data_IF_009686979482
#
_entry.id   IF_009686979482
#
_cell.length_a   1.000
_cell.length_b   1.000
_cell.length_c   1.000
_cell.angle_alpha   90.00
_cell.angle_beta   90.00
_cell.angle_gamma   90.00
#
_symmetry.space_group_name_H-M   'P 1'
#
loop_
_entity.id
_entity.type
_entity.pdbx_description
1 polymer ?
#
# COMPACT_ATOMS: atom_id res chain seq x y z
N UNK A 1 -27.15 15.32 -15.09
CA UNK A 1 -27.01 14.77 -14.18
C UNK A 1 -27.06 13.42 -13.53
N UNK A 2 -25.69 12.52 -13.91
CA UNK A 2 -25.07 11.37 -13.23
C UNK A 2 -24.17 11.77 -12.53
N UNK A 3 -24.11 11.05 -11.50
CA UNK A 3 -23.36 10.90 -9.90
C UNK A 3 -21.89 10.64 -10.36
N UNK A 4 -20.09 11.81 -10.81
CA UNK A 4 -19.43 11.41 -11.21
C UNK A 4 -19.06 10.38 -9.97
N UNK A 5 -18.48 9.63 -10.17
CA UNK A 5 -17.85 8.29 -9.52
C UNK A 5 -16.64 8.55 -8.68
N UNK A 6 -16.96 8.95 -7.25
CA UNK A 6 -15.87 9.41 -6.52
C UNK A 6 -14.72 7.66 -6.46
N UNK A 7 -14.15 8.03 -7.64
CA UNK A 7 -13.03 6.79 -7.54
C UNK A 7 -11.64 7.32 -7.06
N UNK A 8 -11.52 7.47 -5.57
CA UNK A 8 -10.37 7.69 -4.73
C UNK A 8 -9.63 6.59 -4.00
N UNK A 9 -8.65 6.10 -4.46
CA UNK A 9 -7.95 4.61 -3.52
C UNK A 9 -8.35 3.63 -3.65
N UNK A 10 -7.98 2.90 -4.86
CA UNK A 10 -8.49 1.08 -4.67
C UNK A 10 -9.59 0.83 -5.55
N UNK A 11 -9.97 1.27 -6.39
CA UNK A 11 -10.54 0.72 -7.71
C UNK A 11 -10.45 0.69 -9.03
N UNK A 12 -10.72 -0.14 -9.64
CA UNK A 12 -10.85 -1.22 -10.74
C UNK A 12 -9.79 0.23 -12.28
N UNK A 13 -8.84 0.24 -12.76
CA UNK A 13 -8.67 0.81 -14.12
C UNK A 13 -8.17 2.28 -13.93
N UNK A 14 -6.97 2.73 -14.38
CA UNK A 14 -6.76 4.01 -14.79
C UNK A 14 -7.11 4.40 -15.89
N UNK A 15 -8.24 5.07 -15.27
CA UNK A 15 -9.06 6.19 -16.23
C UNK A 15 -8.50 6.76 -17.60
N UNK A 16 -8.59 6.30 -18.33
CA UNK A 16 -8.52 6.48 -19.70
C UNK A 16 -9.69 7.71 -20.52
N UNK A 17 -8.95 8.55 -20.75
CA UNK A 17 -9.94 9.52 -21.34
C UNK A 17 -10.64 9.39 -23.12
N UNK A 18 -11.87 9.58 -23.03
CA UNK A 18 -12.56 9.16 -24.38
C UNK A 18 -11.73 10.22 -25.29
N UNK A 19 -12.56 9.73 -26.53
CA UNK A 19 -12.05 10.26 -27.52
C UNK A 19 -12.73 11.71 -27.77
N UNK A 20 -13.65 11.52 -27.63
CA UNK A 20 -14.26 12.99 -27.13
C UNK A 20 -13.88 14.20 -26.10
N UNK A 21 -13.46 13.49 -24.62
CA UNK A 21 -12.60 14.43 -24.03
C UNK A 21 -11.57 14.74 -24.61
N UNK A 22 -10.49 13.98 -25.36
CA UNK A 22 -9.70 14.42 -25.94
C UNK A 22 -9.56 15.47 -26.91
N UNK A 23 -10.43 15.21 -27.75
CA UNK A 23 -10.77 16.62 -28.42
C UNK A 23 -11.15 17.73 -27.95
N UNK A 24 -12.19 17.73 -27.00
CA UNK A 24 -12.77 18.66 -26.00
C UNK A 24 -11.94 19.78 -25.28
N UNK A 25 -10.47 18.54 -25.19
CA UNK A 25 -9.47 18.98 -24.17
C UNK A 25 -8.48 19.89 -25.30
N UNK A 26 -8.20 19.42 -26.78
CA UNK A 26 -7.47 20.28 -27.73
C UNK A 26 -8.40 21.36 -28.31
N UNK A 27 -9.38 21.71 -28.29
CA UNK A 27 -10.17 22.51 -28.47
C UNK A 27 -10.65 23.87 -28.00
N UNK A 28 -11.17 23.25 -26.59
CA UNK A 28 -11.27 24.04 -25.77
C UNK A 28 -10.38 24.59 -24.76
N UNK A 29 -9.57 25.57 -24.81
CA UNK A 29 -7.91 25.44 -23.91
C UNK A 29 -8.05 25.71 -22.36
N UNK A 30 -9.40 26.26 -21.57
CA UNK A 30 -9.48 26.34 -20.20
C UNK A 30 -9.90 24.77 -19.95
N UNK A 31 -10.76 23.87 -21.21
CA UNK A 31 -11.37 22.59 -20.18
C UNK A 31 -9.89 21.63 -19.42
N UNK A 32 -8.75 21.34 -20.28
CA UNK A 32 -8.10 20.65 -19.66
C UNK A 32 -7.23 21.18 -18.16
N UNK A 33 -7.34 22.29 -17.89
CA UNK A 33 -7.06 23.20 -16.49
C UNK A 33 -7.82 22.72 -15.65
N UNK A 34 -9.34 23.36 -15.62
CA UNK A 34 -10.15 22.62 -15.19
C UNK A 34 -10.46 21.33 -14.61
N UNK A 35 -10.16 20.48 -15.70
CA UNK A 35 -9.97 19.30 -15.27
C UNK A 35 -9.37 18.64 -14.22
N UNK A 36 -7.82 19.33 -14.75
CA UNK A 36 -6.35 19.00 -13.57
C UNK A 36 -6.97 19.62 -12.34
N UNK A 37 -7.30 20.64 -11.84
CA UNK A 37 -7.67 21.44 -10.79
C UNK A 37 -8.29 20.55 -9.95
N UNK A 38 -9.59 20.04 -10.63
CA UNK A 38 -10.60 19.30 -10.25
C UNK A 38 -9.77 18.29 -9.55
N UNK A 39 -9.05 17.19 -10.54
CA UNK A 39 -8.05 16.71 -10.15
C UNK A 39 -7.36 16.80 -8.71
N UNK A 40 -6.34 17.60 -9.01
CA UNK A 40 -5.40 18.48 -7.81
C UNK A 40 -6.34 18.78 -6.43
N UNK A 41 -7.51 19.34 -6.75
CA UNK A 41 -8.13 19.54 -5.42
C UNK A 41 -8.39 18.29 -4.92
N UNK A 42 -9.49 17.43 -5.29
CA UNK A 42 -9.68 16.41 -5.06
C UNK A 42 -8.14 15.30 -4.51
N UNK A 43 -7.14 15.66 -4.90
CA UNK A 43 -6.12 14.39 -4.27
C UNK A 43 -5.28 15.53 -2.80
N UNK A 44 -5.39 17.05 -3.43
CA UNK A 44 -4.75 17.42 -2.21
C UNK A 44 -5.70 17.62 -0.82
N UNK A 45 -7.16 17.02 -1.20
CA UNK A 45 -8.24 16.56 -0.22
C UNK A 45 -7.63 15.74 0.83
N UNK A 46 -7.26 15.14 1.00
CA UNK A 46 -6.41 13.79 1.72
C UNK A 46 -5.12 14.10 2.77
N UNK A 47 -4.41 15.40 2.60
CA UNK A 47 -3.72 15.89 2.85
C UNK A 47 -3.78 16.27 4.51
N UNK A 48 -5.15 16.26 5.04
CA UNK A 48 -5.03 16.79 6.36
C UNK A 48 -5.37 15.40 7.20
N UNK A 49 -5.20 13.92 6.49
CA UNK A 49 -5.09 12.48 6.99
C UNK A 49 -3.91 12.28 7.90
N UNK A 50 -2.68 12.85 6.94
CA UNK A 50 -1.36 12.58 7.07
C UNK A 50 -0.97 13.68 7.94
N UNK A 51 -1.91 14.95 8.59
CA UNK A 51 -0.92 15.61 9.78
C UNK A 51 -1.46 15.02 11.59
N UNK A 52 -0.41 14.27 11.93
CA UNK A 52 -0.36 13.97 13.07
C UNK A 52 -1.16 14.77 14.19
N UNK A 53 -2.50 13.98 15.02
CA UNK A 53 -2.84 14.49 15.52
C UNK A 53 -3.84 15.83 15.41
N UNK A 54 -4.33 16.13 14.48
CA UNK A 54 -5.33 17.00 13.81
C UNK A 54 -7.01 15.97 14.07
N UNK A 55 -7.96 16.45 13.85
CA UNK A 55 -9.35 15.42 14.37
C UNK A 55 -9.35 14.78 12.63
N UNK A 56 -9.02 15.45 11.69
CA UNK A 56 -8.94 14.21 10.44
C UNK A 56 -8.39 13.15 10.59
N UNK A 57 -6.66 13.50 10.86
CA UNK A 57 -6.06 12.34 11.34
C UNK A 57 -6.26 11.26 12.20
N UNK A 58 -6.85 12.03 13.35
CA UNK A 58 -7.52 10.91 14.79
C UNK A 58 -8.73 9.72 14.30
N UNK A 59 -10.18 10.65 13.60
CA UNK A 59 -11.41 10.29 12.86
C UNK A 59 -10.93 8.99 12.08
N UNK A 60 -9.74 9.60 11.05
CA UNK A 60 -9.72 8.32 9.90
C UNK A 60 -8.63 7.45 10.51
N UNK A 61 -8.04 7.16 11.62
CA UNK A 61 -7.84 6.50 12.62
C UNK A 61 -8.24 5.36 12.93
N UNK A 62 -9.08 6.29 13.81
CA UNK A 62 -10.14 5.15 14.49
C UNK A 62 -11.59 4.56 13.57
N UNK A 63 -11.58 5.12 12.36
CA UNK A 63 -12.48 4.84 11.60
C UNK A 63 -11.46 3.22 10.94
N UNK A 64 -10.02 3.47 10.33
CA UNK A 64 -9.16 2.45 9.98
C UNK A 64 -9.25 0.89 10.85
N UNK A 65 -8.98 1.58 12.31
CA UNK A 65 -8.99 0.65 13.32
C UNK A 65 -10.08 -0.43 13.82
N UNK A 66 -11.38 0.45 13.57
CA UNK A 66 -12.44 -0.47 13.86
C UNK A 66 -12.47 -1.72 12.46
N UNK A 67 -12.59 -1.05 11.14
CA UNK A 67 -12.76 -1.70 10.33
C UNK A 67 -11.70 -3.00 10.31
N UNK A 68 -10.87 -2.79 10.27
CA UNK A 68 -9.19 -3.53 10.96
C UNK A 68 -10.12 -4.83 11.87
N UNK A 69 -10.69 -4.17 13.12
CA UNK A 69 -11.17 -5.28 14.30
C UNK A 69 -12.37 -5.93 13.60
N UNK A 70 -13.02 -5.14 12.89
CA UNK A 70 -14.23 -6.09 12.38
C UNK A 70 -14.13 -7.53 10.72
N UNK A 71 -12.90 -6.87 10.46
CA UNK A 71 -12.86 -7.94 9.31
C UNK A 71 -11.89 -9.25 10.10
N UNK A 72 -11.54 -8.71 11.26
CA UNK A 72 -10.46 -9.68 12.12
C UNK A 72 -10.86 -10.16 13.43
N UNK A 73 -12.44 -10.25 13.06
CA UNK A 73 -13.31 -10.24 14.62
C UNK A 73 -13.10 -11.27 15.03
N UNK A 74 -12.51 -12.99 13.95
CA UNK A 74 -13.02 -13.93 14.43
C UNK A 74 -11.43 -14.67 14.74
N UNK A 75 -10.62 -13.52 14.62
CA UNK A 75 -8.91 -14.06 15.39
C UNK A 75 -8.44 -13.05 16.05
N UNK A 76 -8.16 -13.52 17.24
CA UNK A 76 -7.65 -12.33 18.28
C UNK A 76 -5.64 -12.57 18.06
N UNK A 77 -5.45 -13.44 17.66
CA UNK A 77 -3.87 -13.51 17.62
C UNK A 77 -3.39 -12.32 16.43
N UNK A 78 -4.51 -12.60 15.20
CA UNK A 78 -4.53 -11.83 13.96
C UNK A 78 -4.59 -10.35 14.55
N UNK A 79 -5.55 -9.84 15.36
CA UNK A 79 -5.72 -8.65 15.87
C UNK A 79 -4.32 -7.75 16.63
N UNK A 80 -4.17 -8.85 17.71
CA UNK A 80 -2.75 -8.11 17.85
C UNK A 80 -1.68 -8.23 17.59
N UNK A 81 -1.24 -9.10 16.34
CA UNK A 81 -0.05 -9.19 15.46
C UNK A 81 -0.02 -8.01 14.54
N UNK A 82 -1.40 -8.02 13.82
CA UNK A 82 -1.60 -7.04 12.53
C UNK A 82 -2.47 -5.79 12.77
N UNK A 83 -2.84 -5.41 13.61
CA UNK A 83 -3.21 -3.97 14.33
C UNK A 83 -2.09 -2.97 14.41
N UNK A 84 -2.00 -1.90 13.81
CA UNK A 84 -0.50 -1.19 14.39
C UNK A 84 -0.46 -0.50 15.20
N UNK A 85 0.47 -0.07 16.16
CA UNK A 85 0.90 0.60 17.33
C UNK A 85 1.46 2.03 16.40
N UNK A 86 1.90 2.17 15.25
CA UNK A 86 2.10 3.42 14.22
C UNK A 86 0.79 4.50 13.73
N UNK A 87 1.78 5.23 14.11
CA UNK A 87 0.63 6.61 13.77
C UNK A 87 0.35 5.87 11.54
N UNK A 88 -1.13 6.27 11.52
CA UNK A 88 -1.75 6.32 10.56
C UNK A 88 -1.45 7.19 9.23
N UNK A 89 -0.59 6.64 8.06
CA UNK A 89 -0.10 7.25 7.05
C UNK A 89 1.40 7.57 6.84
N UNK A 90 2.31 7.22 8.30
CA UNK A 90 3.53 6.57 8.04
C UNK A 90 4.02 5.43 7.12
N UNK A 91 3.51 4.46 7.05
CA UNK A 91 3.92 3.48 6.12
C UNK A 91 2.35 4.29 5.18
N UNK A 92 2.90 4.11 3.58
CA UNK A 92 1.80 4.41 2.86
C UNK A 92 0.80 3.04 3.25
N UNK A 93 -0.88 3.60 2.65
CA UNK A 93 -2.00 2.54 3.68
C UNK A 93 -1.89 1.41 2.46
N UNK A 94 -2.25 0.27 2.97
CA UNK A 94 -2.14 -1.16 2.32
C UNK A 94 -2.25 -2.41 3.63
N UNK A 95 -3.39 -2.78 3.40
CA UNK A 95 -3.64 -3.65 2.12
C UNK A 95 -4.76 -3.21 1.50
N UNK A 96 -4.81 -3.80 0.52
CA UNK A 96 -6.20 -3.67 -0.27
C UNK A 96 -7.45 -4.48 -0.43
N UNK A 97 -8.60 -4.11 -0.44
CA UNK A 97 -9.73 -4.84 -0.11
C UNK A 97 -9.80 -6.45 -0.42
N UNK A 98 -10.12 -7.07 0.68
CA UNK A 98 -10.06 -8.79 0.54
C UNK A 98 -8.84 -9.38 1.60
N UNK A 99 -8.11 -8.28 1.72
CA UNK A 99 -6.76 -9.09 2.26
C UNK A 99 -6.80 -9.50 3.51
N UNK A 100 -7.54 -8.65 4.34
CA UNK A 100 -7.73 -9.13 6.41
C UNK A 100 -8.50 -9.95 5.83
N UNK A 101 -9.77 -10.15 5.37
CA UNK A 101 -10.48 -11.57 5.25
C UNK A 101 -10.07 -12.57 4.26
N UNK A 102 -8.89 -12.36 3.88
CA UNK A 102 -8.46 -13.50 3.44
C UNK A 102 -7.62 -14.44 4.35
N UNK A 103 -7.13 -13.81 5.49
CA UNK A 103 -5.94 -14.47 6.82
C UNK A 103 -7.44 -15.10 7.15
N UNK A 104 -8.56 -14.91 7.37
CA UNK A 104 -9.70 -16.02 7.71
C UNK A 104 -10.12 -17.19 7.20
N UNK A 105 -9.50 -17.36 6.23
CA UNK A 105 -9.86 -18.10 5.09
C UNK A 105 -9.51 -19.93 5.59
N UNK A 106 -10.37 -20.97 5.55
CA UNK A 106 -9.55 -21.94 6.25
C UNK A 106 -8.84 -22.66 5.34
N UNK A 107 -8.27 -22.19 4.23
CA UNK A 107 -7.41 -22.62 3.44
C UNK A 107 -5.92 -21.81 3.82
N UNK A 108 -5.69 -20.62 5.05
CA UNK A 108 -4.58 -19.81 4.81
C UNK A 108 -4.17 -20.37 6.15
N UNK A 109 -3.10 -20.05 6.31
CA UNK A 109 -2.38 -20.47 7.63
C UNK A 109 -0.98 -19.18 7.81
N UNK A 110 -1.69 -18.38 8.74
CA UNK A 110 -0.43 -17.12 9.10
C UNK A 110 0.82 -17.84 10.07
N UNK A 111 1.98 -17.66 9.51
CA UNK A 111 2.94 -17.85 9.89
C UNK A 111 3.65 -16.52 10.97
N UNK A 112 3.70 -16.37 11.74
CA UNK A 112 4.81 -15.18 12.56
C UNK A 112 6.24 -15.96 12.45
N UNK A 113 6.20 -16.37 12.53
CA UNK A 113 8.15 -17.21 12.61
C UNK A 113 8.86 -16.91 11.40
N UNK A 114 10.11 -16.87 11.77
CA UNK A 114 11.09 -16.24 10.64
C UNK A 114 11.35 -17.66 10.04
N UNK A 115 11.83 -17.62 8.57
CA UNK A 115 11.94 -18.65 7.66
C UNK A 115 13.57 -18.63 7.89
N UNK A 116 14.23 -19.88 8.06
CA UNK A 116 15.71 -20.60 8.72
C UNK A 116 16.17 -20.76 7.28
N UNK A 117 15.44 -21.70 6.79
CA UNK A 117 15.79 -22.75 5.81
C UNK A 117 14.39 -23.56 5.02
N UNK A 118 14.97 -23.55 3.39
CA UNK A 118 13.85 -23.91 2.61
C UNK A 118 14.55 -25.27 2.14
N UNK A 119 13.42 -26.68 2.05
CA UNK A 119 14.34 -27.87 1.71
C UNK A 119 13.37 -28.49 0.99
N UNK A 120 13.54 -29.50 0.07
CA UNK A 120 12.25 -30.33 -0.49
C UNK A 120 11.51 -31.01 -0.23
N UNK A 121 11.03 -30.61 1.28
CA UNK A 121 9.90 -30.92 2.11
C UNK A 121 9.18 -29.64 2.18
N UNK A 122 9.84 -28.53 2.21
CA UNK A 122 9.06 -27.29 2.36
C UNK A 122 10.28 -26.08 3.81
N UNK A 123 9.69 -25.42 4.17
CA UNK A 123 10.25 -24.61 4.78
C UNK A 123 10.23 -25.03 6.64
N UNK A 124 11.74 -23.99 7.17
CA UNK A 124 11.66 -24.76 8.54
C UNK A 124 11.97 -23.36 8.75
N UNK A 125 11.31 -23.08 10.13
CA UNK A 125 10.69 -21.63 11.24
C UNK A 125 11.88 -21.63 12.15
N UNK A 126 11.93 -20.82 12.44
CA UNK A 126 12.86 -20.31 13.75
C UNK A 126 11.95 -20.59 14.89
N UNK A 127 10.35 -21.00 15.22
CA UNK A 127 10.49 -21.32 16.19
C UNK A 127 10.19 -23.08 16.72
N UNK A 128 10.72 -23.78 15.20
CA UNK A 128 11.13 -25.12 15.08
C UNK A 128 9.90 -25.86 14.11
N UNK A 129 8.80 -25.01 13.35
CA UNK A 129 7.99 -25.65 12.87
C UNK A 129 8.50 -26.03 11.52
N UNK A 130 7.63 -26.88 10.83
CA UNK A 130 8.16 -27.20 9.10
C UNK A 130 6.81 -27.12 8.45
N UNK A 131 6.86 -26.69 7.58
CA UNK A 131 5.69 -25.95 6.71
C UNK A 131 6.08 -26.95 5.61
N UNK A 132 5.20 -27.35 4.90
CA UNK A 132 5.14 -28.40 3.71
C UNK A 132 4.56 -27.19 2.24
N UNK A 133 6.02 -26.91 1.26
CA UNK A 133 5.52 -25.77 0.49
C UNK A 133 5.62 -26.90 -0.69
N UNK A 134 4.46 -27.11 -1.26
CA UNK A 134 4.43 -28.47 -2.12
C UNK A 134 4.73 -28.20 -3.55
N UNK A 135 4.40 -26.86 -4.07
CA UNK A 135 4.11 -26.70 -5.01
C UNK A 135 5.13 -25.20 -5.58
N UNK A 136 4.47 -24.02 -4.69
CA UNK A 136 5.12 -22.86 -5.09
C UNK A 136 5.70 -22.30 -4.10
N UNK A 137 6.82 -21.37 -4.60
CA UNK A 137 6.92 -20.49 -3.36
C UNK A 137 6.92 -19.19 -4.08
N UNK A 138 6.46 -18.01 -3.29
CA UNK A 138 6.69 -16.15 -3.73
C UNK A 138 6.63 -15.64 -2.60
N UNK A 139 8.39 -15.32 -3.15
CA UNK A 139 9.15 -14.24 -2.30
C UNK A 139 8.28 -12.81 -2.24
N UNK A 140 7.65 -12.58 -1.75
CA UNK A 140 7.08 -10.84 -1.73
C UNK A 140 7.69 -10.25 -1.17
N UNK A 141 9.13 -9.86 -1.77
CA UNK A 141 9.96 -8.73 -1.18
C UNK A 141 10.06 -7.56 -0.94
N UNK A 142 9.22 -6.52 -0.89
CA UNK A 142 9.01 -5.37 -1.26
C UNK A 142 9.73 -4.32 -1.84
N UNK A 143 10.27 -3.20 -1.64
CA UNK A 143 10.74 -2.52 -2.12
C UNK A 143 12.60 -2.15 -1.60
N UNK A 144 13.58 -2.06 -2.00
CA UNK A 144 14.60 -1.35 -1.49
C UNK A 144 14.63 -0.07 -1.16
N UNK A 145 14.89 0.20 -0.19
CA UNK A 145 15.67 1.62 0.75
C UNK A 145 16.51 2.31 0.84
N UNK A 146 17.44 1.04 0.15
CA UNK A 146 18.97 2.17 0.10
C UNK A 146 18.56 3.55 -1.46
N UNK A 147 18.62 4.38 -1.05
CA UNK A 147 18.61 6.07 -1.40
C UNK A 147 20.03 5.74 -2.34
N UNK A 148 20.81 4.76 -2.09
CA UNK A 148 22.24 4.88 -3.27
C UNK A 148 21.88 4.76 -4.38
N UNK A 149 21.94 5.58 -5.71
CA UNK A 149 21.53 5.65 -6.96
C UNK A 149 22.29 4.22 -7.10
N UNK A 150 21.75 3.44 -8.85
CA UNK A 150 21.96 2.30 -9.48
C UNK A 150 23.20 2.52 -10.07
N UNK A 151 23.65 3.66 -10.20
CA UNK A 151 24.84 4.55 -11.49
C UNK A 151 25.63 5.00 -10.74
N UNK A 152 27.14 5.27 -10.87
CA UNK A 152 27.63 5.95 -10.53
C UNK A 152 27.49 7.60 -11.23
N UNK A 153 27.38 8.25 -9.74
CA UNK A 153 26.71 9.68 -10.17
C UNK A 153 28.49 10.64 -9.49
N UNK A 154 29.42 10.96 -10.33
CA UNK A 154 30.78 11.35 -9.77
C UNK A 154 30.45 12.91 -9.63
N UNK A 155 31.37 13.49 -8.70
CA UNK A 155 31.43 15.33 -8.89
C UNK A 155 32.86 15.36 -8.28
N UNK A 156 33.73 15.11 -9.20
CA UNK A 156 35.13 15.32 -8.98
C UNK A 156 35.68 14.43 -8.61
N UNK A 157 35.77 13.83 -7.04
CA UNK A 157 36.69 13.08 -6.65
C UNK A 157 35.89 12.18 -6.08
N UNK A 158 34.20 12.38 -5.82
CA UNK A 158 33.68 11.53 -5.10
C UNK A 158 32.34 10.93 -5.93
N UNK A 159 31.78 9.95 -5.51
CA UNK A 159 31.14 8.83 -6.16
C UNK A 159 30.21 9.44 -5.41
N UNK A 160 28.66 9.83 -5.63
CA UNK A 160 27.66 9.97 -4.86
C UNK A 160 26.89 8.25 -3.99
N UNK A 161 27.48 7.12 -4.56
CA UNK A 161 27.07 6.00 -4.14
C UNK A 161 28.16 5.91 -2.39
N UNK A 162 29.06 6.61 -2.58
CA UNK A 162 30.21 5.65 -1.34
C UNK A 162 29.51 7.36 -0.19
N UNK A 163 29.07 8.28 -0.49
CA UNK A 163 28.91 9.23 -0.15
C UNK A 163 27.45 9.14 0.92
N UNK A 164 26.92 8.62 0.45
CA UNK A 164 25.41 7.91 0.82
C UNK A 164 24.94 6.73 1.44
N UNK A 165 25.92 5.90 1.32
CA UNK A 165 26.17 4.46 1.92
C UNK A 165 26.66 3.19 0.59
#
# INVERSE_FOLDING_TARGET
>A
MQPGSQHYLGSKAIRIPTDEERQRSAEEPDHLLAYRETVERGNSSILPFFIKGGNANSNFRNHTLNNMKGELAGNKELQEKLIPTFALGCPRLSPGAGCLEALGEPNVQVVFSGVIEVTDQGCKCEDGSEHQVPDMLICATGFGASYRPRLPIVAGDKNLQDVWG
#
